data_IF_788064451153
#
_entry.id   IF_788064451153
#
_cell.length_a   1.000
_cell.length_b   1.000
_cell.length_c   1.000
_cell.angle_alpha   90.00
_cell.angle_beta   90.00
_cell.angle_gamma   90.00
#
_symmetry.space_group_name_H-M   'P 1'
#
loop_
_entity.id
_entity.type
_entity.pdbx_description
1 polymer ?
#
# COMPACT_ATOMS: atom_id res chain seq x y z
N UNK A 1 8.74 -23.95 -4.47
CA UNK A 1 8.09 -23.31 -4.11
C UNK A 1 6.65 -23.25 -4.85
N UNK A 2 5.38 -24.21 -3.99
CA UNK A 2 4.15 -24.87 -4.02
C UNK A 2 2.80 -23.86 -4.50
N UNK A 3 2.84 -22.70 -3.85
CA UNK A 3 2.11 -21.31 -4.00
C UNK A 3 2.25 -20.88 -5.10
N UNK A 4 1.24 -21.40 -6.03
CA UNK A 4 1.27 -20.31 -7.57
C UNK A 4 1.21 -18.67 -7.40
N UNK A 5 1.94 -18.49 -8.59
CA UNK A 5 1.83 -16.89 -8.65
C UNK A 5 0.49 -16.52 -8.90
N UNK A 6 -0.20 -15.43 -8.56
CA UNK A 6 -1.22 -14.83 -8.81
C UNK A 6 -1.72 -14.75 -9.94
N UNK A 7 -0.65 -14.20 -10.79
CA UNK A 7 -0.84 -13.84 -11.83
C UNK A 7 -0.49 -15.11 -12.90
N UNK A 8 -0.09 -16.25 -13.08
CA UNK A 8 -0.09 -17.32 -13.53
C UNK A 8 1.31 -17.00 -13.73
N UNK A 9 1.93 -18.56 -14.44
CA UNK A 9 3.16 -18.62 -14.98
C UNK A 9 4.29 -18.51 -13.58
N UNK A 10 5.95 -18.54 -14.01
CA UNK A 10 7.09 -18.13 -13.42
C UNK A 10 6.90 -17.05 -12.23
N UNK A 11 7.16 -17.29 -11.08
CA UNK A 11 7.67 -16.11 -10.22
C UNK A 11 8.64 -14.99 -11.11
N UNK A 12 8.31 -13.89 -11.56
CA UNK A 12 9.12 -12.82 -11.98
C UNK A 12 10.41 -12.15 -11.38
N UNK A 13 11.46 -12.34 -12.02
CA UNK A 13 12.86 -12.12 -11.00
C UNK A 13 12.75 -10.74 -10.16
N UNK A 14 12.05 -9.91 -10.62
CA UNK A 14 11.23 -8.81 -9.54
C UNK A 14 11.63 -9.19 -8.08
N UNK A 15 10.92 -10.20 -7.93
CA UNK A 15 10.25 -10.51 -6.38
C UNK A 15 11.87 -11.36 -5.80
N UNK A 16 12.54 -11.54 -6.71
CA UNK A 16 13.96 -12.04 -5.67
C UNK A 16 14.64 -11.25 -6.02
N UNK A 17 14.70 -9.79 -6.34
CA UNK A 17 15.97 -9.07 -6.32
C UNK A 17 15.23 -7.74 -6.50
N UNK A 18 15.19 -7.02 -5.05
CA UNK A 18 14.65 -6.03 -4.35
C UNK A 18 15.35 -5.48 -3.12
N UNK A 19 15.82 -4.74 -3.00
CA UNK A 19 15.72 -3.73 -1.67
C UNK A 19 14.57 -3.96 -0.72
N UNK A 20 15.48 -4.04 0.81
CA UNK A 20 14.51 -4.11 1.39
C UNK A 20 13.02 -2.48 1.37
N UNK A 21 11.90 -2.41 1.66
CA UNK A 21 11.21 -1.31 1.64
C UNK A 21 11.11 -0.27 1.88
N UNK A 22 11.82 -0.30 3.43
CA UNK A 22 11.68 1.01 4.18
C UNK A 22 12.84 1.92 3.83
N UNK A 23 14.37 0.81 3.75
CA UNK A 23 15.31 1.48 3.12
C UNK A 23 15.30 2.02 1.65
N UNK A 24 14.35 1.16 1.02
CA UNK A 24 14.34 2.17 -0.61
C UNK A 24 13.69 3.39 -0.19
N UNK A 25 12.62 3.16 0.46
CA UNK A 25 11.86 4.62 0.35
C UNK A 25 12.39 5.86 1.36
N UNK A 26 13.03 5.23 2.24
CA UNK A 26 13.58 6.41 2.97
C UNK A 26 15.20 7.15 1.92
N UNK A 27 15.61 6.36 1.25
CA UNK A 27 16.39 6.94 0.11
C UNK A 27 15.36 7.79 -0.91
N UNK A 28 14.49 7.28 -1.37
CA UNK A 28 13.90 8.01 -2.03
C UNK A 28 13.10 9.58 -1.78
N UNK A 29 13.00 9.05 0.00
CA UNK A 29 12.23 10.57 0.70
C UNK A 29 13.44 11.71 0.65
N UNK A 30 14.57 11.04 0.96
CA UNK A 30 15.79 11.94 0.61
C UNK A 30 16.28 12.40 -0.47
N UNK A 31 16.16 11.68 -1.36
CA UNK A 31 16.17 12.22 -2.80
C UNK A 31 15.32 12.88 -3.34
N UNK A 32 14.45 13.48 -2.88
CA UNK A 32 12.94 14.49 -3.70
C UNK A 32 12.78 14.94 -2.46
N UNK A 33 11.98 16.44 -2.92
CA UNK A 33 11.48 17.31 -1.98
C UNK A 33 9.85 17.21 -1.82
N UNK A 34 9.24 16.80 -3.15
CA UNK A 34 8.08 16.55 -3.42
C UNK A 34 7.10 15.87 -3.89
N UNK A 35 8.08 15.00 -3.88
CA UNK A 35 7.43 13.57 -4.36
C UNK A 35 6.82 12.49 -2.97
N UNK A 36 5.75 12.40 -3.26
CA UNK A 36 5.03 11.38 -1.83
C UNK A 36 5.58 9.87 -1.73
N UNK A 37 6.44 9.19 -1.35
CA UNK A 37 6.59 8.16 -1.20
C UNK A 37 5.66 6.65 -0.47
N UNK A 38 5.80 5.97 -1.00
CA UNK A 38 4.67 4.82 -0.42
C UNK A 38 4.72 3.26 -0.63
N UNK A 39 4.44 2.31 0.24
CA UNK A 39 4.54 1.35 -0.19
C UNK A 39 3.44 0.52 -1.14
N UNK A 40 3.76 0.10 -2.18
CA UNK A 40 3.02 -1.13 -2.88
C UNK A 40 2.86 -2.16 -2.78
N UNK A 41 2.83 -2.98 -2.26
CA UNK A 41 2.56 -3.09 -0.34
C UNK A 41 3.72 -3.38 0.14
N UNK A 42 3.38 -3.43 1.39
CA UNK A 42 4.17 -3.78 2.57
C UNK A 42 3.18 -5.00 3.24
N UNK A 43 4.18 -6.24 3.13
CA UNK A 43 3.38 -7.01 3.87
C UNK A 43 3.49 -7.58 5.29
N UNK A 44 2.77 -6.49 6.19
CA UNK A 44 2.88 -6.53 7.32
C UNK A 44 2.25 -7.60 8.26
N UNK A 45 2.23 -8.96 7.98
CA UNK A 45 1.81 -10.16 8.08
C UNK A 45 2.96 -11.05 8.60
N UNK A 46 4.25 -10.14 7.72
CA UNK A 46 5.39 -10.85 7.74
C UNK A 46 6.74 -10.17 8.32
N UNK A 47 5.87 -8.73 9.41
CA UNK A 47 7.10 -7.80 9.53
C UNK A 47 5.98 -7.74 11.71
N UNK A 48 7.26 -7.01 12.55
CA UNK A 48 6.77 -6.88 13.49
C UNK A 48 5.92 -5.19 13.56
N UNK A 49 5.20 -5.49 14.44
CA UNK A 49 4.46 -4.27 14.10
C UNK A 49 5.08 -3.17 14.82
N UNK A 50 6.07 -3.05 16.04
CA UNK A 50 6.38 -2.27 16.57
C UNK A 50 7.44 -1.46 15.87
N UNK A 51 8.45 -2.10 15.12
CA UNK A 51 9.58 -2.09 14.30
C UNK A 51 8.92 -1.31 13.47
N UNK A 52 7.90 -1.49 12.51
CA UNK A 52 7.25 -0.80 11.30
C UNK A 52 6.26 0.44 11.91
N UNK A 53 5.98 0.17 12.89
CA UNK A 53 5.69 1.50 13.16
C UNK A 53 6.40 2.64 13.70
N UNK A 54 8.02 2.28 13.80
CA UNK A 54 9.03 3.17 13.92
C UNK A 54 9.77 3.45 12.97
N UNK A 55 9.65 2.50 11.64
CA UNK A 55 10.35 2.60 10.28
C UNK A 55 9.64 3.63 9.67
N UNK A 56 7.84 3.33 9.46
CA UNK A 56 7.17 4.29 9.15
C UNK A 56 7.28 6.16 9.81
N UNK A 57 7.08 5.81 10.93
CA UNK A 57 6.93 7.22 11.48
C UNK A 57 8.72 7.66 11.09
N UNK A 58 9.16 7.22 11.05
CA UNK A 58 10.38 8.00 11.01
C UNK A 58 10.64 8.26 9.48
N UNK A 59 10.35 7.74 8.42
CA UNK A 59 10.35 8.28 6.70
C UNK A 59 8.92 9.05 6.59
N UNK A 60 8.03 9.02 7.70
CA UNK A 60 7.01 10.37 7.35
C UNK A 60 7.57 11.80 8.34
N UNK A 61 8.28 11.72 9.28
CA UNK A 61 9.01 12.75 9.68
C UNK A 61 10.12 13.23 8.85
N UNK A 62 11.25 12.50 8.23
CA UNK A 62 12.21 12.73 7.58
C UNK A 62 12.00 13.02 6.20
N UNK A 63 10.71 12.53 5.32
CA UNK A 63 10.08 13.03 3.97
C UNK A 63 9.20 14.39 4.36
N UNK A 64 9.20 15.18 5.85
CA UNK A 64 8.11 15.94 6.07
C UNK A 64 6.80 15.82 5.68
N UNK A 65 6.09 14.73 5.98
CA UNK A 65 4.57 14.38 5.69
C UNK A 65 4.61 13.53 4.40
N UNK A 66 5.26 12.94 3.64
CA UNK A 66 5.05 12.74 2.49
C UNK A 66 4.67 11.39 2.30
N UNK A 67 4.95 10.45 3.29
CA UNK A 67 4.98 8.41 3.24
C UNK A 67 3.52 8.62 3.98
N UNK A 68 2.81 7.47 2.87
CA UNK A 68 2.08 6.53 3.20
C UNK A 68 2.05 5.27 3.11
N UNK A 69 1.71 4.63 3.73
CA UNK A 69 1.69 2.91 4.01
C UNK A 69 0.92 2.31 3.63
N UNK A 70 1.20 1.31 2.18
CA UNK A 70 0.17 0.87 1.66
C UNK A 70 0.74 -1.02 2.22
N UNK A 71 -0.56 -1.48 2.51
CA UNK A 71 -0.34 -2.96 3.68
C UNK A 71 -1.33 -3.76 2.54
N UNK A 72 -0.44 -4.97 3.30
CA UNK A 72 -1.06 -6.12 2.11
C UNK A 72 -0.88 -7.55 3.20
N UNK A 73 -1.87 -8.64 3.03
CA UNK A 73 -1.65 -9.70 3.52
C UNK A 73 -0.53 -10.73 3.34
N UNK A 74 -0.41 -10.30 1.73
CA UNK A 74 0.34 -11.45 0.92
C UNK A 74 -0.10 -12.63 0.26
N UNK A 75 0.27 -13.37 -0.39
CA UNK A 75 -0.14 -14.49 -1.17
C UNK A 75 0.99 -15.70 -0.92
N UNK A 76 2.37 -15.76 -0.62
CA UNK A 76 2.97 -16.79 -0.76
C UNK A 76 3.27 -17.33 0.88
N UNK A 77 2.55 -18.37 0.45
CA UNK A 77 2.25 -18.96 2.10
C UNK A 77 3.49 -19.64 2.43
N UNK A 78 4.54 -19.96 1.81
CA UNK A 78 6.13 -20.61 2.11
C UNK A 78 6.63 -19.63 3.21
N UNK A 79 6.65 -18.33 2.00
CA UNK A 79 7.36 -16.61 2.87
C UNK A 79 6.50 -16.48 3.73
N UNK A 80 5.30 -16.65 4.27
CA UNK A 80 4.22 -16.71 5.64
C UNK A 80 4.80 -17.06 6.50
N UNK A 81 5.08 -18.77 6.37
CA UNK A 81 5.63 -19.86 7.34
C UNK A 81 7.04 -19.42 7.74
N UNK A 82 7.85 -19.22 6.78
CA UNK A 82 9.16 -19.00 7.16
C UNK A 82 9.11 -17.19 7.81
N UNK A 83 8.37 -16.72 8.18
CA UNK A 83 7.97 -15.31 8.94
C UNK A 83 7.31 -16.10 10.56
N UNK A 84 6.73 -17.30 9.97
CA UNK A 84 5.99 -18.03 11.38
C UNK A 84 4.53 -17.26 11.10
N UNK A 85 4.18 -17.17 10.41
CA UNK A 85 2.73 -16.54 10.06
C UNK A 85 1.99 -17.85 9.48
N UNK A 86 1.05 -18.29 10.27
CA UNK A 86 -0.13 -18.87 10.00
C UNK A 86 -0.74 -18.66 8.56
N UNK A 87 -1.13 -19.38 7.39
CA UNK A 87 -1.49 -18.96 6.16
C UNK A 87 -2.86 -18.38 6.51
N UNK A 88 -3.49 -19.42 7.50
CA UNK A 88 -4.84 -19.58 7.92
C UNK A 88 -5.50 -18.56 8.56
N UNK A 89 -4.42 -18.03 9.66
CA UNK A 89 -4.99 -16.54 10.60
C UNK A 89 -4.68 -15.64 10.03
N UNK A 90 -3.90 -14.99 8.53
CA UNK A 90 -3.43 -14.25 8.11
C UNK A 90 -3.96 -12.81 8.05
N UNK A 91 -5.23 -12.90 8.05
CA UNK A 91 -6.42 -11.69 7.63
C UNK A 91 -6.39 -11.32 9.25
N UNK A 92 -6.80 -12.41 10.01
CA UNK A 92 -7.16 -11.48 11.31
C UNK A 92 -5.11 -10.73 11.96
N UNK A 93 -4.49 -11.46 12.01
CA UNK A 93 -3.15 -11.07 12.11
C UNK A 93 -2.88 -10.02 11.57
N UNK A 94 -3.31 -9.81 10.08
CA UNK A 94 -3.14 -8.30 9.69
C UNK A 94 -3.89 -7.14 9.96
N UNK A 95 -5.15 -7.28 10.52
CA UNK A 95 -6.01 -6.62 10.82
C UNK A 95 -5.27 -6.19 12.39
N UNK A 96 -5.02 -6.73 13.12
CA UNK A 96 -4.22 -6.60 14.36
C UNK A 96 -3.23 -5.72 14.35
N UNK A 97 -2.51 -6.39 13.25
CA UNK A 97 -0.86 -5.13 13.19
C UNK A 97 -0.99 -3.90 12.50
N UNK A 98 -2.10 -4.06 12.28
CA UNK A 98 -2.56 -2.79 11.63
C UNK A 98 -3.31 -1.51 12.24
N UNK A 99 -4.05 -2.28 13.36
CA UNK A 99 -4.48 -1.65 14.29
C UNK A 99 -3.10 -1.22 15.43
N UNK A 100 -2.27 -2.18 15.75
CA UNK A 100 -1.42 -2.45 16.61
C UNK A 100 0.03 -0.85 16.61
N UNK A 101 0.22 -0.90 15.06
CA UNK A 101 0.77 -0.16 14.36
C UNK A 101 0.02 1.62 14.51
N UNK A 102 -1.53 1.65 14.08
CA UNK A 102 -2.31 3.00 14.02
C UNK A 102 -2.50 3.40 15.88
N UNK A 103 -2.24 2.35 16.87
CA UNK A 103 -1.90 2.82 18.45
C UNK A 103 -0.92 3.32 19.04
N UNK A 104 0.23 3.04 18.03
CA UNK A 104 1.55 3.63 17.98
C UNK A 104 1.71 4.48 17.79
N UNK A 105 1.07 4.93 16.79
CA UNK A 105 1.60 6.31 16.16
C UNK A 105 0.33 7.19 16.84
N UNK A 106 -0.72 7.00 17.13
CA UNK A 106 -1.60 8.00 18.03
C UNK A 106 -1.54 8.37 19.65
N UNK A 107 -1.64 7.16 20.37
CA UNK A 107 -1.42 7.35 21.74
C UNK A 107 0.12 7.69 22.03
N UNK A 108 0.15 8.19 23.20
CA UNK A 108 1.79 8.47 23.84
C UNK A 108 2.05 7.42 24.69
N UNK A 109 1.33 6.63 25.37
CA UNK A 109 2.20 5.19 25.83
C UNK A 109 1.23 4.04 24.96
N UNK A 110 1.56 3.61 24.16
CA UNK A 110 0.75 2.70 23.30
C UNK A 110 0.68 1.32 24.03
N UNK A 111 -0.51 0.43 24.42
CA UNK A 111 -0.93 -0.72 24.53
C UNK A 111 -1.85 -1.34 23.74
N UNK A 112 -1.26 -2.69 23.84
CA UNK A 112 -2.41 -3.34 22.58
C UNK A 112 -2.61 -5.00 23.32
N UNK A 113 -4.12 -5.28 22.97
CA UNK A 113 -4.39 -6.81 23.46
C UNK A 113 -4.97 -7.46 22.73
N UNK A 114 -4.17 -8.19 21.65
CA UNK A 114 -4.89 -9.00 20.58
C UNK A 114 -5.23 -10.43 20.88
N UNK A 115 -5.39 -11.65 19.73
CA UNK A 115 -4.73 -12.82 19.78
C UNK A 115 -3.46 -13.10 19.22
N UNK A 116 -3.09 -12.24 18.46
CA UNK A 116 -1.54 -12.54 17.87
C UNK A 116 -0.58 -11.10 18.38
N UNK A 117 -1.10 -9.82 18.37
CA UNK A 117 -0.41 -8.80 18.97
C UNK A 117 -0.64 -8.90 20.76
N UNK A 118 0.51 -8.43 21.54
CA UNK A 118 0.31 -8.03 22.51
C UNK A 118 1.55 -7.32 23.05
N UNK A 119 1.27 -6.26 23.53
CA UNK A 119 2.28 -5.54 24.06
C UNK A 119 1.49 -4.22 24.93
N UNK A 120 2.60 -4.24 26.63
CA UNK A 120 2.33 -2.88 27.19
C UNK A 120 2.99 -1.46 27.15
N UNK A 121 2.75 -0.63 27.65
CA UNK A 121 2.91 0.69 27.56
C UNK A 121 4.18 1.42 26.85
N UNK A 122 4.51 0.97 25.48
CA UNK A 122 5.37 0.98 24.60
C UNK A 122 5.45 2.69 24.40
N UNK A 123 6.68 3.11 24.35
CA UNK A 123 6.90 5.03 24.09
C UNK A 123 7.71 4.57 22.44
N UNK A 124 7.10 5.38 21.27
CA UNK A 124 7.64 5.27 19.96
C UNK A 124 7.48 6.78 19.71
N UNK A 125 8.66 7.08 19.97
CA UNK A 125 9.40 8.82 19.00
C UNK A 125 10.20 8.60 18.14
N UNK A 126 9.99 9.76 17.24
CA UNK A 126 9.28 10.45 16.79
C UNK A 126 7.69 9.78 16.18
N UNK A 127 6.69 10.53 17.15
CA UNK A 127 5.43 10.29 15.93
C UNK A 127 5.56 11.28 14.64
N UNK A 128 4.58 9.92 13.81
CA UNK A 128 4.54 10.70 12.56
C UNK A 128 4.54 12.30 12.36
N UNK A 129 4.43 13.12 11.49
CA UNK A 129 4.05 14.33 11.63
C UNK A 129 2.68 14.61 11.33
N UNK A 130 2.16 13.29 9.76
CA UNK A 130 1.14 13.37 9.23
C UNK A 130 -0.36 13.37 10.71
N UNK A 131 -1.44 13.51 10.62
CA UNK A 131 -2.28 13.22 11.60
C UNK A 131 -3.78 13.00 11.29
N UNK A 132 -4.32 11.72 11.65
CA UNK A 132 -3.98 11.66 13.34
C UNK A 132 -2.79 10.54 13.00
N UNK A 133 -2.58 9.97 11.54
CA UNK A 133 -1.28 8.89 11.00
C UNK A 133 -1.43 9.12 9.52
N UNK A 134 0.22 8.79 9.43
CA UNK A 134 0.25 8.60 7.79
C UNK A 134 -1.02 7.40 6.86
N UNK A 135 -1.79 8.13 5.94
CA UNK A 135 -2.69 7.04 5.75
C UNK A 135 -2.45 6.07 5.25
N UNK A 136 -2.99 4.57 5.76
CA UNK A 136 -3.40 3.42 5.60
C UNK A 136 -3.68 2.99 3.81
N UNK A 137 -3.37 2.39 2.74
CA UNK A 137 -3.58 2.09 1.61
C UNK A 137 -3.89 0.80 1.88
N UNK A 138 -4.80 -0.01 1.75
CA UNK A 138 -5.08 -1.13 1.82
C UNK A 138 -5.12 -2.44 0.58
N UNK A 139 -4.16 -2.63 0.14
CA UNK A 139 -4.19 -3.64 -0.88
C UNK A 139 -5.12 -4.76 -1.09
N UNK A 140 -5.33 -5.49 -2.17
CA UNK A 140 -5.89 -6.53 -2.64
C UNK A 140 -7.28 -6.50 -3.27
N UNK A 141 -8.08 -7.73 -3.84
CA UNK A 141 -8.83 -8.00 -4.69
C UNK A 141 -9.85 -8.81 -3.86
N UNK A 142 -9.79 -9.64 -2.61
CA UNK A 142 -10.00 -10.62 -2.23
C UNK A 142 -11.62 -10.34 -2.01
N UNK A 143 -12.45 -11.26 -1.81
CA UNK A 143 -13.95 -10.83 -1.58
C UNK A 143 -14.26 -10.10 -0.16
N UNK A 144 -13.33 -10.53 0.76
CA UNK A 144 -13.44 -9.63 1.77
C UNK A 144 -12.41 -8.03 1.78
N UNK A 145 -12.00 -7.68 0.70
CA UNK A 145 -11.26 -6.53 0.71
C UNK A 145 -11.90 -5.28 1.42
N UNK A 146 -13.06 -4.86 1.15
CA UNK A 146 -14.19 -3.60 1.61
C UNK A 146 -14.19 -3.48 2.98
N UNK A 147 -14.52 -4.72 3.22
CA UNK A 147 -14.56 -4.82 4.66
C UNK A 147 -13.77 -4.17 5.63
N UNK A 148 -12.70 -4.97 4.82
CA UNK A 148 -11.02 -4.01 5.58
C UNK A 148 -10.87 -2.94 5.55
N UNK A 149 -11.10 -2.40 4.26
CA UNK A 149 -11.19 -0.93 3.86
C UNK A 149 -11.58 0.01 4.91
N UNK A 150 -13.03 -0.50 4.86
CA UNK A 150 -14.07 0.24 5.84
C UNK A 150 -13.17 0.23 7.08
N UNK A 151 -12.67 -1.15 7.77
CA UNK A 151 -12.23 -1.43 9.30
C UNK A 151 -11.38 0.00 9.43
N UNK A 152 -10.26 -0.42 8.75
CA UNK A 152 -8.78 0.53 9.07
C UNK A 152 -8.05 0.95 8.51
N UNK A 153 -8.67 1.08 6.65
CA UNK A 153 -7.89 1.57 5.76
C UNK A 153 -8.47 2.78 5.69
N UNK A 154 -7.32 4.02 5.29
CA UNK A 154 -7.86 4.85 4.77
C UNK A 154 -8.08 5.04 2.81
N UNK A 155 -7.76 3.83 2.32
CA UNK A 155 -7.78 4.12 1.22
C UNK A 155 -7.82 2.70 0.74
N UNK A 156 -8.82 2.42 -0.44
CA UNK A 156 -8.65 1.26 -1.24
C UNK A 156 -6.99 1.34 -2.23
N UNK A 157 -6.17 0.38 -2.16
CA UNK A 157 -5.37 0.31 -3.24
C UNK A 157 -4.96 -1.14 -4.27
N UNK A 158 -6.27 -1.45 -4.55
CA UNK A 158 -5.82 -2.67 -5.46
C UNK A 158 -5.14 -2.58 -6.94
N UNK A 159 -4.76 -3.45 -7.38
CA UNK A 159 -4.30 -3.86 -8.75
C UNK A 159 -5.31 -3.62 -9.82
N UNK A 160 -5.18 -3.03 -10.71
CA UNK A 160 -6.22 -2.99 -11.78
C UNK A 160 -6.56 -4.31 -12.26
N UNK A 161 -8.24 -4.64 -12.53
CA UNK A 161 -8.82 -5.35 -12.72
C UNK A 161 -9.83 -5.01 -13.53
N UNK A 162 -10.55 -5.19 -14.71
CA UNK A 162 -11.95 -4.53 -15.59
C UNK A 162 -12.70 -4.48 -14.74
N UNK A 163 -13.48 -5.27 -13.67
CA UNK A 163 -14.59 -4.98 -12.55
C UNK A 163 -14.11 -4.44 -11.50
N UNK A 164 -13.32 -3.25 -11.65
CA UNK A 164 -12.52 -2.70 -10.32
C UNK A 164 -13.64 -1.69 -10.00
N UNK A 165 -14.23 -1.01 -11.13
CA UNK A 165 -15.04 0.06 -11.19
C UNK A 165 -16.65 -0.56 -10.14
N UNK A 166 -16.71 -1.82 -10.60
CA UNK A 166 -17.91 -2.28 -9.40
C UNK A 166 -17.62 -1.77 -8.12
N UNK A 167 -16.67 -2.53 -7.94
CA UNK A 167 -16.33 -2.67 -6.54
C UNK A 167 -16.25 -1.23 -6.11
N UNK A 168 -15.53 -0.23 -6.99
CA UNK A 168 -14.85 0.95 -6.41
C UNK A 168 -16.48 1.54 -6.17
N UNK A 169 -17.99 1.24 -6.85
CA UNK A 169 -19.07 1.68 -6.05
C UNK A 169 -19.53 1.27 -4.97
N UNK A 170 -19.41 0.02 -4.73
CA UNK A 170 -19.75 -0.71 -3.38
C UNK A 170 -18.88 -0.22 -2.63
N UNK A 171 -17.50 0.15 -2.60
CA UNK A 171 -16.95 0.93 -1.43
C UNK A 171 -17.48 2.44 -0.71
N UNK A 172 -17.90 3.20 -1.90
CA UNK A 172 -18.37 3.98 -1.90
C UNK A 172 -20.11 4.35 -0.95
N UNK A 173 -20.42 3.21 -1.56
CA UNK A 173 -22.13 3.41 -1.03
C UNK A 173 -21.85 2.55 0.29
N UNK A 174 -21.24 2.17 0.63
CA UNK A 174 -20.80 1.38 2.34
C UNK A 174 -19.94 2.46 3.07
N UNK A 175 -19.01 2.96 2.67
CA UNK A 175 -18.32 3.79 3.17
C UNK A 175 -19.48 5.01 4.39
N UNK A 176 -18.79 5.17 5.57
CA UNK A 176 -19.74 5.83 6.08
C UNK A 176 -18.96 6.98 7.19
N UNK A 177 -17.34 7.24 6.02
CA UNK A 177 -16.31 8.14 6.22
C UNK A 177 -15.65 8.17 4.68
N UNK A 178 -14.98 9.29 4.58
CA UNK A 178 -14.18 9.46 3.59
C UNK A 178 -13.16 8.40 3.68
N UNK A 179 -13.16 7.31 2.48
CA UNK A 179 -12.37 6.52 1.96
C UNK A 179 -12.00 7.21 0.68
N UNK A 180 -10.61 6.94 0.59
CA UNK A 180 -9.96 7.50 -0.71
C UNK A 180 -9.66 5.95 -1.53
N UNK A 181 -9.99 6.30 -3.45
CA UNK A 181 -9.83 4.83 -4.10
C UNK A 181 -9.36 5.39 -4.95
N UNK A 182 -7.51 4.62 -5.28
CA UNK A 182 -6.29 4.58 -5.97
C UNK A 182 -6.16 2.77 -6.33
N UNK A 183 -5.89 3.32 -7.46
CA UNK A 183 -5.88 1.86 -7.98
C UNK A 183 -4.19 1.92 -8.36
N UNK A 184 -3.17 0.48 -8.76
CA UNK A 184 -2.06 0.58 -9.41
C UNK A 184 -2.47 -0.86 -10.62
N UNK A 185 -1.55 -0.10 -11.91
CA UNK A 185 -1.38 -0.82 -12.67
C UNK A 185 -2.38 -0.57 -13.99
N UNK A 186 -3.00 0.43 -14.37
CA UNK A 186 -3.94 0.49 -15.22
C UNK A 186 -2.97 0.41 -16.66
N UNK A 187 -4.38 0.60 -17.32
CA UNK A 187 -3.69 0.94 -18.93
C UNK A 187 -3.45 2.62 -19.02
N UNK A 188 -2.05 2.71 -19.71
CA UNK A 188 -2.16 4.29 -19.85
C UNK A 188 -3.08 4.12 -20.85
N UNK A 189 -3.79 4.81 -20.76
CA UNK A 189 -5.08 5.23 -22.25
C UNK A 189 -5.50 6.23 -21.66
N UNK A 190 -6.34 7.15 -22.08
CA UNK A 190 -7.07 8.25 -21.81
C UNK A 190 -8.27 8.11 -21.38
N UNK A 191 -9.26 7.05 -21.89
CA UNK A 191 -10.12 6.63 -21.54
C UNK A 191 -10.33 5.86 -20.32
N UNK A 192 -9.24 5.05 -20.38
CA UNK A 192 -9.62 4.64 -18.81
C UNK A 192 -8.98 5.31 -17.22
N UNK A 193 -8.72 6.17 -17.81
CA UNK A 193 -7.78 7.37 -16.65
C UNK A 193 -9.37 7.88 -16.44
N UNK A 194 -10.16 8.15 -17.74
CA UNK A 194 -11.08 9.20 -17.28
C UNK A 194 -12.34 8.64 -16.43
N UNK A 195 -12.63 7.05 -17.33
CA UNK A 195 -13.10 6.43 -16.32
C UNK A 195 -13.04 6.02 -14.83
N UNK A 196 -11.47 5.77 -14.74
CA UNK A 196 -11.42 5.42 -13.08
C UNK A 196 -11.52 7.23 -12.48
N UNK A 197 -11.35 8.19 -13.33
CA UNK A 197 -11.19 9.60 -12.55
C UNK A 197 -13.11 9.72 -12.25
N UNK A 198 -13.73 9.21 -13.60
CA UNK A 198 -15.59 9.22 -12.80
C UNK A 198 -15.53 8.32 -11.87
N UNK A 199 -15.32 7.42 -12.21
CA UNK A 199 -15.26 6.93 -10.41
C UNK A 199 -14.66 6.84 -9.28
N UNK A 200 -14.24 8.56 -9.15
CA UNK A 200 -13.91 8.77 -7.78
C UNK A 200 -12.43 8.55 -7.49
N UNK A 201 -11.52 8.27 -8.17
CA UNK A 201 -10.35 7.23 -8.32
C UNK A 201 -9.54 8.96 -8.20
N UNK A 202 -8.65 9.28 -6.76
CA UNK A 202 -7.93 10.06 -6.29
C UNK A 202 -6.54 10.17 -6.79
N UNK A 203 -6.19 8.77 -7.09
CA UNK A 203 -4.34 8.44 -7.48
C UNK A 203 -4.28 7.00 -8.59
N UNK A 204 -3.82 7.69 -9.76
CA UNK A 204 -3.37 6.03 -10.21
C UNK A 204 -1.80 6.32 -9.85
N UNK A 205 -0.69 5.19 -10.02
CA UNK A 205 0.51 4.41 -10.41
C UNK A 205 0.71 3.39 -11.36
N UNK A 206 1.96 4.14 -11.71
CA UNK A 206 1.70 2.82 -12.89
C UNK A 206 2.96 1.81 -12.63
N UNK A 207 3.13 0.63 -13.33
CA UNK A 207 4.65 0.12 -12.86
C UNK A 207 5.56 0.47 -13.68
N UNK A 208 6.49 0.91 -13.29
CA UNK A 208 7.76 0.92 -14.24
C UNK A 208 8.88 0.11 -13.96
N UNK A 209 9.44 -0.87 -15.18
CA UNK A 209 10.51 -2.03 -14.41
C UNK A 209 11.25 -1.02 -14.52
N UNK A 210 12.64 -2.50 -13.21
CA UNK A 210 13.35 -2.18 -12.77
C UNK A 210 14.28 -2.69 -14.14
N UNK A 211 14.91 -1.27 -14.68
CA UNK A 211 15.54 -1.01 -16.20
C UNK A 211 16.19 -0.40 -16.54
N UNK A 212 17.05 -0.36 -17.52
CA UNK A 212 17.87 1.01 -17.87
C UNK A 212 17.03 2.57 -18.43
N UNK A 213 17.70 3.29 -18.16
CA UNK A 213 16.64 4.60 -19.12
C UNK A 213 16.05 4.32 -20.35
N UNK A 214 16.68 3.74 -21.40
CA UNK A 214 16.49 3.56 -22.55
C UNK A 214 14.80 2.46 -22.44
N UNK A 215 14.87 1.65 -21.49
CA UNK A 215 13.32 1.08 -21.33
C UNK A 215 12.35 1.79 -20.45
N UNK A 216 12.74 2.52 -19.48
CA UNK A 216 11.96 3.50 -18.50
C UNK A 216 11.85 4.68 -19.13
N UNK A 217 12.18 5.63 -20.07
CA UNK A 217 11.78 6.68 -20.42
C UNK A 217 10.62 6.78 -21.57
N UNK A 218 10.92 5.60 -22.51
CA UNK A 218 9.71 5.67 -23.41
C UNK A 218 8.45 4.96 -22.55
N UNK A 219 8.19 4.49 -21.40
CA UNK A 219 7.10 4.23 -20.49
C UNK A 219 6.59 5.13 -20.04
N UNK A 220 7.38 6.28 -19.43
CA UNK A 220 7.78 7.22 -18.96
C UNK A 220 6.80 8.20 -19.66
N UNK A 221 6.91 8.91 -20.83
CA UNK A 221 6.66 9.31 -21.57
C UNK A 221 5.49 9.09 -22.71
N UNK A 222 4.60 7.68 -22.51
CA UNK A 222 3.33 6.83 -22.89
C UNK A 222 2.59 7.54 -21.57
N UNK A 223 3.01 7.38 -20.63
CA UNK A 223 2.15 7.66 -18.87
C UNK A 223 1.65 9.19 -19.15
N UNK A 224 2.56 9.63 -19.65
CA UNK A 224 2.88 11.88 -19.69
C UNK A 224 1.98 11.45 -20.92
N UNK A 225 2.14 11.42 -21.86
CA UNK A 225 1.31 11.51 -22.96
C UNK A 225 -0.22 10.72 -22.63
N UNK A 226 -0.46 10.04 -22.01
CA UNK A 226 -2.13 9.68 -22.03
C UNK A 226 -2.62 10.81 -20.88
N UNK A 227 -1.60 11.14 -19.89
CA UNK A 227 -2.19 12.13 -18.77
C UNK A 227 -2.61 13.54 -19.69
N UNK A 228 -1.56 14.21 -20.88
CA UNK A 228 -1.76 15.35 -21.05
C UNK A 228 -3.19 14.90 -22.22
N UNK A 229 -3.40 14.17 -22.68
CA UNK A 229 -4.44 13.42 -23.51
C UNK A 229 -5.66 13.79 -22.77
N UNK A 230 -5.93 13.13 -21.41
CA UNK A 230 -6.79 13.49 -20.68
C UNK A 230 -7.46 14.85 -20.03
N UNK A 231 -6.22 15.22 -19.29
CA UNK A 231 -6.27 16.86 -18.96
C UNK A 231 -6.40 17.76 -20.01
N UNK A 232 -6.47 17.80 -21.65
CA UNK A 232 -6.26 18.66 -22.53
C UNK A 232 -4.93 19.65 -22.41
N UNK A 233 -4.14 18.86 -21.51
CA UNK A 233 -2.81 19.32 -21.93
C UNK A 233 -1.62 18.98 -23.58
N UNK A 234 -2.47 18.15 -24.75
CA UNK A 234 -1.82 17.63 -25.16
C UNK A 234 -1.74 18.84 -26.66
#
# INVERSE_FOLDING_TARGET
RESPYPAGGELPRKYTATFDLFVALTAAAAATKRLRVGSGIALIIERDPIITAKEAASIDVLSGGRFELGVGAGWNREEMENHGTDPRTRMRLFAERTEAIKAIWTEHEASFHGEFVDFERILCEPKPLQRPHPPILVGGLGPTVIDRVLAFGDAWFPNWTPDILDRAVELRERAERPIDFMVMGPPAKPEVIEELFKAGTRRVSWWVPSAGRSVIEPRLERIEKAIAEFTGEA
#
